data_IF_281642222738
#
_entry.id   IF_281642222738
#
_cell.length_a   1.000
_cell.length_b   1.000
_cell.length_c   1.000
_cell.angle_alpha   90.00
_cell.angle_beta   90.00
_cell.angle_gamma   90.00
#
_symmetry.space_group_name_H-M   'P 1'
#
loop_
_entity.id
_entity.type
_entity.pdbx_description
1 polymer ?
#
# COMPACT_ATOMS: atom_id res chain seq x y z
N UNK A 1 -23.72 0.60 -10.80
CA UNK A 1 -23.63 1.84 -10.10
C UNK A 1 -22.57 2.40 -10.52
N UNK A 2 -22.23 3.79 -10.28
CA UNK A 2 -21.21 4.73 -10.87
C UNK A 2 -20.35 5.50 -9.82
N UNK A 3 -19.15 5.83 -9.86
CA UNK A 3 -18.16 6.13 -9.08
C UNK A 3 -18.76 7.76 -9.45
N UNK A 4 -19.16 8.47 -8.23
CA UNK A 4 -19.52 9.60 -7.89
C UNK A 4 -18.52 10.79 -8.29
N UNK A 5 -17.11 10.80 -8.47
CA UNK A 5 -15.90 11.65 -8.46
C UNK A 5 -15.18 11.36 -10.02
N UNK A 6 -15.04 10.23 -10.68
CA UNK A 6 -15.09 9.77 -12.17
C UNK A 6 -15.90 9.50 -13.17
N UNK A 7 -17.31 9.36 -13.07
CA UNK A 7 -18.21 8.66 -13.77
C UNK A 7 -17.82 7.07 -13.94
N UNK A 8 -17.26 6.45 -13.47
CA UNK A 8 -17.44 5.14 -14.21
C UNK A 8 -18.09 4.26 -13.68
N UNK A 9 -19.04 3.59 -14.59
CA UNK A 9 -19.60 2.90 -14.56
C UNK A 9 -19.53 1.20 -14.02
N UNK A 10 -20.09 0.70 -12.95
CA UNK A 10 -19.43 -0.53 -12.11
C UNK A 10 -21.01 -1.61 -12.05
N UNK A 11 -20.40 -2.71 -13.07
CA UNK A 11 -21.40 -3.87 -12.56
C UNK A 11 -20.77 -4.73 -11.64
N UNK A 12 -21.66 -4.87 -9.91
CA UNK A 12 -21.17 -5.24 -8.89
C UNK A 12 -22.18 -6.76 -8.69
N UNK A 13 -21.60 -7.29 -8.43
CA UNK A 13 -22.30 -8.55 -8.09
C UNK A 13 -23.59 -8.34 -6.32
N UNK A 14 -24.21 -8.57 -6.86
CA UNK A 14 -26.02 -8.56 -5.83
C UNK A 14 -25.24 -9.02 -4.11
N UNK A 15 -24.42 -9.62 -3.82
CA UNK A 15 -23.66 -10.53 -2.84
C UNK A 15 -22.77 -9.11 -2.14
N UNK A 16 -22.53 -8.52 -2.77
CA UNK A 16 -21.68 -7.45 -2.71
C UNK A 16 -22.30 -6.08 -1.60
N UNK A 17 -23.93 -6.19 -1.80
CA UNK A 17 -24.42 -5.39 -1.21
C UNK A 17 -23.94 -5.21 0.74
N UNK A 18 -23.34 -3.29 0.48
CA UNK A 18 -23.30 -3.05 2.30
C UNK A 18 -22.06 -2.95 1.93
N UNK A 19 -21.19 -3.65 1.20
CA UNK A 19 -19.96 -3.29 1.29
C UNK A 19 -19.33 -2.01 0.74
N UNK A 20 -17.62 -1.81 0.89
CA UNK A 20 -17.54 -0.30 0.49
C UNK A 20 -16.26 -1.13 -0.88
N UNK A 21 -16.25 -0.12 -1.95
CA UNK A 21 -15.86 -0.24 -3.18
C UNK A 21 -14.72 0.43 -3.57
N UNK A 22 -13.25 0.46 -3.62
CA UNK A 22 -12.36 1.95 -3.94
C UNK A 22 -12.67 1.60 -5.54
N UNK A 23 -12.90 2.92 -6.26
CA UNK A 23 -13.06 3.07 -7.20
C UNK A 23 -11.41 3.24 -7.72
N UNK A 24 -11.17 3.13 -9.48
CA UNK A 24 -9.52 3.10 -10.09
C UNK A 24 -9.46 4.92 -9.48
N UNK A 25 -10.17 5.68 -9.08
CA UNK A 25 -9.77 6.74 -9.55
C UNK A 25 -9.47 7.49 -7.93
N UNK A 26 -10.02 6.51 -7.18
CA UNK A 26 -9.68 6.50 -5.24
C UNK A 26 -10.80 6.52 -4.83
N UNK A 27 -11.38 6.68 -5.22
CA UNK A 27 -13.01 7.51 -4.49
C UNK A 27 -13.36 5.32 -4.09
N UNK A 28 -13.95 5.75 -2.93
CA UNK A 28 -14.98 4.87 -1.99
C UNK A 28 -15.97 5.17 -2.34
N UNK A 29 -16.86 3.70 -2.91
CA UNK A 29 -17.99 3.66 -3.08
C UNK A 29 -18.87 2.64 -2.42
N UNK A 30 -19.98 3.05 -1.52
CA UNK A 30 -20.96 2.00 -1.23
C UNK A 30 -22.11 1.31 -2.00
N UNK A 31 -21.45 0.13 -2.02
CA UNK A 31 -22.73 -0.64 -2.64
C UNK A 31 -24.11 -0.54 -1.94
N UNK A 32 -24.80 -0.48 -2.35
CA UNK A 32 -26.22 -0.20 -1.89
C UNK A 32 -26.84 -2.15 -1.27
N UNK A 33 -27.01 -2.06 0.25
CA UNK A 33 -27.82 -3.31 -0.16
C UNK A 33 -29.12 -3.66 -0.75
N UNK A 34 -28.81 -4.87 -1.18
CA UNK A 34 -30.56 -5.32 -2.15
C UNK A 34 -31.56 -5.63 -1.14
N UNK A 35 -32.80 -4.49 -0.47
CA UNK A 35 -33.76 -4.83 -0.05
C UNK A 35 -34.51 -5.81 -0.61
N UNK A 36 -34.77 -7.11 0.33
CA UNK A 36 -35.07 -8.40 -0.07
C UNK A 36 -36.91 -7.74 -0.54
N UNK A 37 -37.39 -7.89 -1.90
CA UNK A 37 -38.65 -8.22 -2.13
C UNK A 37 -39.37 -9.22 -2.18
N UNK A 38 -39.62 -9.89 -1.28
CA UNK A 38 -39.71 -11.66 -1.41
C UNK A 38 -41.28 -11.80 -2.38
N UNK A 39 -41.40 -10.88 -3.50
CA UNK A 39 -42.91 -11.41 -4.13
C UNK A 39 -43.31 -11.41 -5.33
N UNK A 40 -41.79 -11.86 -6.22
CA UNK A 40 -41.96 -12.21 -7.68
C UNK A 40 -41.66 -13.38 -8.27
N UNK A 41 -41.03 -14.56 -7.31
CA UNK A 41 -40.18 -15.68 -7.50
C UNK A 41 -41.46 -16.60 -7.94
N UNK A 42 -42.42 -16.74 -7.34
CA UNK A 42 -43.44 -17.92 -7.57
C UNK A 42 -44.02 -18.37 -8.13
N UNK A 43 -44.03 -17.12 -9.87
CA UNK A 43 -45.02 -17.03 -10.78
C UNK A 43 -43.99 -17.94 -11.86
N UNK A 44 -42.91 -19.00 -11.30
CA UNK A 44 -42.29 -19.10 -12.55
C UNK A 44 -41.48 -20.57 -12.75
N UNK A 45 -42.05 -21.47 -11.51
CA UNK A 45 -41.80 -22.64 -11.27
C UNK A 45 -43.00 -23.62 -11.69
N UNK A 46 -43.27 -23.30 -12.44
CA UNK A 46 -44.57 -24.72 -13.15
C UNK A 46 -44.45 -24.65 -15.00
N UNK A 47 -43.58 -25.35 -15.59
CA UNK A 47 -43.28 -25.71 -16.44
C UNK A 47 -43.13 -27.01 -16.71
N UNK A 48 -43.24 -28.39 -16.98
CA UNK A 48 -43.31 -29.66 -16.71
C UNK A 48 -41.94 -30.25 -17.15
N UNK A 49 -41.34 -31.07 -16.93
CA UNK A 49 -40.46 -32.34 -17.25
C UNK A 49 -40.68 -33.22 -18.40
N UNK A 50 -40.52 -33.53 -19.47
CA UNK A 50 -40.08 -34.75 -20.22
C UNK A 50 -38.59 -35.05 -21.07
N UNK A 51 -38.69 -36.52 -20.75
CA UNK A 51 -37.12 -37.39 -21.45
C UNK A 51 -36.28 -37.20 -21.90
N UNK A 52 -35.64 -37.83 -21.25
CA UNK A 52 -34.65 -39.21 -21.81
C UNK A 52 -33.59 -38.33 -22.61
N UNK A 53 -32.20 -39.08 -22.97
CA UNK A 53 -31.51 -39.65 -23.78
C UNK A 53 -30.15 -39.91 -23.37
N UNK A 54 -29.79 -41.16 -23.76
CA UNK A 54 -28.55 -41.92 -23.37
C UNK A 54 -26.91 -41.84 -24.27
N UNK A 55 -25.99 -41.83 -23.62
CA UNK A 55 -24.66 -42.63 -23.93
C UNK A 55 -23.92 -42.37 -24.77
N UNK A 56 -22.41 -42.74 -24.81
CA UNK A 56 -21.32 -43.24 -25.38
C UNK A 56 -20.60 -41.37 -26.34
N UNK A 57 -19.56 -41.32 -26.99
CA UNK A 57 -18.41 -42.30 -25.92
C UNK A 57 -16.94 -41.22 -27.20
N UNK A 58 -15.61 -41.51 -27.06
CA UNK A 58 -14.23 -41.19 -27.71
C UNK A 58 -13.29 -40.02 -27.33
N UNK A 59 -12.43 -40.01 -26.66
CA UNK A 59 -11.20 -40.00 -26.75
C UNK A 59 -10.47 -39.34 -27.36
N UNK A 60 -9.68 -38.61 -26.77
CA UNK A 60 -7.95 -37.96 -26.85
C UNK A 60 -8.00 -36.81 -27.05
N UNK A 61 -7.04 -35.93 -26.63
CA UNK A 61 -5.47 -36.15 -26.11
C UNK A 61 -4.85 -34.38 -26.10
N UNK A 62 -4.30 -34.38 -25.00
CA UNK A 62 -2.87 -33.19 -24.60
C UNK A 62 -2.92 -32.81 -23.29
N UNK A 63 -1.66 -33.26 -22.40
CA UNK A 63 -1.85 -32.71 -20.98
C UNK A 63 -1.08 -31.81 -21.41
N UNK A 64 -1.13 -30.40 -20.19
CA UNK A 64 -0.60 -29.97 -19.01
C UNK A 64 -0.62 -29.38 -17.91
N UNK A 65 -0.94 -30.29 -17.10
CA UNK A 65 -0.59 -29.89 -15.73
C UNK A 65 -2.34 -28.93 -15.08
N UNK A 66 -3.18 -29.31 -15.09
CA UNK A 66 -4.23 -28.80 -13.76
C UNK A 66 -3.79 -29.63 -12.44
N UNK A 67 -3.88 -28.10 -11.39
CA UNK A 67 -4.05 -28.48 -10.46
C UNK A 67 -5.71 -29.18 -9.59
N UNK A 68 -5.43 -29.83 -8.84
CA UNK A 68 -6.93 -30.60 -9.04
C UNK A 68 -7.65 -29.46 -8.04
N UNK A 69 -8.81 -28.45 -8.10
CA UNK A 69 -10.01 -28.22 -8.16
C UNK A 69 -10.53 -29.09 -7.39
N UNK A 70 -10.45 -30.21 -6.36
CA UNK A 70 -11.46 -30.94 -6.17
C UNK A 70 -12.77 -30.23 -5.87
N UNK A 71 -13.66 -30.41 -7.25
CA UNK A 71 -14.98 -30.09 -7.53
C UNK A 71 -15.33 -30.88 -6.19
N UNK A 72 -16.01 -30.08 -5.36
CA UNK A 72 -16.52 -30.82 -3.84
C UNK A 72 -18.28 -31.25 -4.71
N UNK A 73 -17.80 -32.34 -4.70
CA UNK A 73 -19.77 -32.86 -4.88
C UNK A 73 -20.80 -32.07 -4.62
N UNK A 74 -21.34 -31.68 -5.31
CA UNK A 74 -22.65 -30.84 -4.55
C UNK A 74 -23.59 -32.25 -4.63
N UNK A 75 -23.85 -32.45 -3.34
CA UNK A 75 -25.13 -33.43 -2.56
C UNK A 75 -25.87 -32.34 -2.08
N UNK A 76 -26.70 -31.88 -2.79
CA UNK A 76 -28.10 -31.71 -2.66
C UNK A 76 -28.57 -30.92 -1.43
N UNK A 77 -27.98 -30.42 -0.62
CA UNK A 77 -27.75 -30.28 0.51
C UNK A 77 -27.21 -28.26 0.91
N UNK A 78 -26.16 -28.18 0.05
CA UNK A 78 -25.37 -27.01 0.28
C UNK A 78 -25.91 -25.78 -0.12
N UNK A 79 -26.78 -25.26 -0.99
CA UNK A 79 -27.63 -23.84 -1.07
C UNK A 79 -28.02 -23.68 0.60
N UNK A 80 -28.85 -23.80 1.41
CA UNK A 80 -29.78 -23.39 2.46
C UNK A 80 -28.47 -23.11 3.59
N UNK A 81 -26.92 -23.92 3.67
CA UNK A 81 -25.86 -23.35 4.67
C UNK A 81 -25.69 -22.51 4.29
N UNK A 82 -25.16 -22.10 3.04
CA UNK A 82 -24.74 -20.70 2.69
C UNK A 82 -25.44 -19.58 2.83
N UNK A 83 -26.53 -19.53 2.42
CA UNK A 83 -27.74 -18.44 2.69
C UNK A 83 -27.68 -18.48 4.27
N UNK A 84 -27.35 -19.62 5.30
CA UNK A 84 -28.17 -19.09 6.67
C UNK A 84 -26.97 -17.90 7.42
N UNK A 85 -27.34 -16.85 8.13
CA UNK A 85 -26.61 -16.26 8.48
C UNK A 85 -25.16 -16.82 9.14
N UNK A 86 -24.82 -17.55 9.96
CA UNK A 86 -23.78 -18.13 10.34
C UNK A 86 -22.73 -18.82 9.20
N UNK A 87 -23.11 -19.45 8.28
CA UNK A 87 -22.74 -19.41 7.47
C UNK A 87 -21.70 -18.65 6.36
N UNK A 88 -22.87 -17.23 6.34
CA UNK A 88 -21.95 -15.73 5.79
C UNK A 88 -21.14 -15.24 6.99
N UNK A 89 -21.13 -15.61 8.12
CA UNK A 89 -19.99 -15.19 9.66
C UNK A 89 -19.15 -16.25 8.84
N UNK A 90 -18.98 -17.30 8.90
CA UNK A 90 -17.96 -17.88 8.99
C UNK A 90 -17.10 -17.76 7.41
N UNK A 91 -17.79 -17.39 6.45
CA UNK A 91 -17.31 -17.55 5.11
C UNK A 91 -16.36 -15.34 5.36
N UNK A 92 -17.08 -14.68 5.91
CA UNK A 92 -16.67 -13.38 6.50
C UNK A 92 -15.20 -13.68 7.03
N UNK A 93 -15.70 -14.31 8.31
CA UNK A 93 -14.57 -14.75 8.78
C UNK A 93 -13.18 -15.12 7.91
N UNK A 94 -13.33 -15.95 7.59
CA UNK A 94 -12.58 -16.77 6.67
C UNK A 94 -11.90 -15.88 5.17
N UNK A 95 -12.59 -15.01 4.97
CA UNK A 95 -12.20 -13.59 3.61
C UNK A 95 -11.52 -12.94 4.59
N UNK A 96 -11.87 -12.33 6.04
CA UNK A 96 -10.82 -11.39 6.73
C UNK A 96 -9.88 -11.80 7.22
N UNK A 97 -9.86 -13.45 7.28
CA UNK A 97 -8.85 -13.69 7.83
C UNK A 97 -7.41 -13.59 6.75
N UNK A 98 -8.22 -14.18 5.84
CA UNK A 98 -6.99 -14.54 4.35
C UNK A 98 -6.63 -12.89 3.82
N UNK A 99 -7.45 -12.22 4.05
CA UNK A 99 -7.38 -10.87 3.99
C UNK A 99 -5.90 -10.21 4.72
N UNK A 100 -6.33 -10.61 5.85
CA UNK A 100 -5.03 -9.89 6.87
C UNK A 100 -4.16 -10.81 6.96
N UNK A 101 -4.06 -11.37 6.73
CA UNK A 101 -2.66 -12.62 6.67
C UNK A 101 -1.77 -12.29 5.12
N UNK A 102 -2.42 -12.27 4.22
CA UNK A 102 -2.26 -11.36 2.99
C UNK A 102 -1.05 -9.74 3.52
N UNK A 103 -2.29 -9.14 4.01
CA UNK A 103 -1.76 -7.84 4.20
C UNK A 103 -0.31 -7.63 4.95
N UNK A 104 -0.51 -8.61 6.04
CA UNK A 104 0.95 -8.75 6.98
C UNK A 104 1.93 -9.47 6.51
N UNK A 105 1.58 -10.29 5.53
CA UNK A 105 2.85 -10.89 4.64
C UNK A 105 3.02 -9.79 3.74
N UNK A 106 2.48 -9.19 3.18
CA UNK A 106 2.97 -7.81 1.93
C UNK A 106 3.76 -6.75 2.71
N UNK A 107 2.71 -6.08 4.17
CA UNK A 107 3.75 -5.23 4.95
C UNK A 107 5.01 -6.05 5.36
N UNK A 108 5.12 -7.02 5.83
CA UNK A 108 6.36 -7.87 6.27
C UNK A 108 7.48 -7.81 4.82
N UNK A 109 7.16 -8.12 3.65
CA UNK A 109 7.91 -8.06 2.58
C UNK A 109 8.23 -6.67 2.11
N UNK A 110 7.42 -5.56 2.32
CA UNK A 110 8.09 -4.82 1.89
C UNK A 110 8.80 -3.56 3.23
N UNK A 111 8.42 -3.91 4.16
CA UNK A 111 9.56 -3.35 5.51
C UNK A 111 11.30 -4.32 5.51
N UNK A 112 10.80 -5.39 4.64
CA UNK A 112 12.30 -6.26 4.77
C UNK A 112 12.83 -5.97 3.30
N UNK A 113 12.33 -5.55 2.28
CA UNK A 113 12.50 -5.03 0.99
C UNK A 113 13.44 -3.87 1.43
N UNK A 114 12.43 -2.67 2.04
CA UNK A 114 12.96 -1.44 2.33
C UNK A 114 14.14 -1.68 3.06
N UNK A 115 14.45 -1.85 4.41
CA UNK A 115 15.19 -2.34 5.45
C UNK A 115 16.41 -3.58 5.48
N UNK A 116 16.25 -4.35 4.48
CA UNK A 116 16.77 -5.90 4.44
C UNK A 116 18.49 -5.29 4.22
N UNK A 117 18.26 -4.50 2.91
CA UNK A 117 19.30 -4.56 2.37
C UNK A 117 20.89 -3.17 3.30
N UNK A 118 19.96 -2.43 3.94
CA UNK A 118 20.77 -1.64 5.03
C UNK A 118 21.14 -2.26 6.07
N UNK A 119 20.21 -3.43 6.78
CA UNK A 119 20.59 -3.76 7.68
C UNK A 119 22.00 -5.34 7.30
N UNK A 120 21.43 -5.35 6.10
CA UNK A 120 22.63 -6.22 5.61
C UNK A 120 23.94 -5.94 5.37
N UNK A 121 24.09 -4.33 4.86
CA UNK A 121 25.37 -3.57 4.31
C UNK A 121 26.01 -3.25 6.27
N UNK A 122 25.33 -2.87 7.23
CA UNK A 122 25.45 -2.59 8.18
C UNK A 122 26.28 -3.86 8.72
N UNK A 123 25.46 -4.89 8.62
CA UNK A 123 26.06 -6.05 9.51
C UNK A 123 27.02 -6.71 8.96
N UNK A 124 27.21 -6.61 7.60
CA UNK A 124 28.32 -7.67 6.85
C UNK A 124 29.72 -6.77 6.32
N UNK A 125 29.77 -5.35 5.73
CA UNK A 125 30.46 -4.33 5.80
C UNK A 125 31.09 -3.63 6.21
N UNK A 126 32.60 -3.44 6.71
CA UNK A 126 33.25 -2.52 7.86
C UNK A 126 32.53 -1.28 7.07
N UNK A 127 32.03 -0.30 8.31
CA UNK A 127 31.90 1.11 7.94
C UNK A 127 32.66 1.80 7.39
N UNK A 128 33.53 1.69 6.51
CA UNK A 128 34.15 2.79 5.60
C UNK A 128 34.10 2.50 4.21
N UNK A 129 33.60 1.21 4.22
CA UNK A 129 32.99 1.10 2.97
C UNK A 129 31.53 0.90 2.63
N UNK A 130 30.93 1.50 3.72
CA UNK A 130 29.38 1.51 4.31
C UNK A 130 29.02 2.72 3.61
N UNK A 131 29.43 3.74 3.36
CA UNK A 131 29.15 4.97 2.45
C UNK A 131 29.13 4.41 1.45
N UNK A 132 29.95 4.41 0.63
CA UNK A 132 30.38 4.05 -0.96
C UNK A 132 29.23 2.86 -0.87
N UNK A 133 29.07 2.28 -0.53
CA UNK A 133 27.76 1.14 -0.93
C UNK A 133 26.33 1.40 -0.48
N UNK A 134 25.89 2.31 0.04
CA UNK A 134 24.93 2.97 0.49
C UNK A 134 24.00 3.34 -0.42
N UNK A 135 24.71 3.79 -1.67
CA UNK A 135 23.75 4.15 -2.80
C UNK A 135 23.44 2.73 -3.51
N UNK A 136 23.95 1.98 -3.58
CA UNK A 136 23.63 0.53 -4.32
C UNK A 136 22.72 -0.25 -3.00
N UNK A 137 22.63 -0.35 -2.07
CA UNK A 137 22.07 -0.69 -1.20
C UNK A 137 20.45 -0.38 -1.04
N UNK A 138 20.44 1.10 -1.45
CA UNK A 138 19.41 1.95 -1.53
C UNK A 138 18.54 1.33 -3.37
N UNK A 139 19.00 1.56 -3.66
CA UNK A 139 19.15 1.04 -5.32
C UNK A 139 18.06 -0.54 -5.14
N UNK A 140 18.76 -1.39 -4.39
CA UNK A 140 18.18 -2.63 -4.02
C UNK A 140 16.88 -2.70 -3.37
N UNK A 141 16.70 -1.56 -2.55
CA UNK A 141 15.91 -1.51 -1.46
C UNK A 141 14.34 -0.89 -2.69
N UNK A 142 14.82 -0.24 -3.57
CA UNK A 142 13.77 0.71 -4.58
C UNK A 142 13.27 -0.35 -5.70
N UNK A 143 14.57 -1.30 -6.10
CA UNK A 143 14.45 -2.46 -6.66
C UNK A 143 13.42 -3.53 -6.44
N UNK A 144 13.91 -3.78 -5.40
CA UNK A 144 12.44 -4.62 -4.32
C UNK A 144 11.07 -3.96 -4.15
N UNK A 145 10.58 -2.99 -3.64
CA UNK A 145 9.74 -2.54 -3.60
C UNK A 145 9.34 -2.41 -4.75
N UNK A 146 10.01 -2.07 -6.10
CA UNK A 146 9.10 -1.77 -7.36
C UNK A 146 8.31 -3.30 -7.53
N UNK A 147 9.20 -4.11 -7.59
CA UNK A 147 8.59 -5.60 -7.68
C UNK A 147 7.74 -6.30 -6.94
N UNK A 148 7.43 -5.83 -5.80
CA UNK A 148 6.44 -5.81 -5.10
C UNK A 148 6.06 -4.92 -5.36
N UNK A 149 5.81 -3.71 -5.60
CA UNK A 149 4.89 -3.14 -5.81
C UNK A 149 3.99 -3.24 -7.22
N UNK A 150 4.42 -3.98 -8.18
CA UNK A 150 3.72 -4.27 -9.51
C UNK A 150 3.08 -5.11 -9.25
N UNK A 151 3.45 -6.47 -8.46
CA UNK A 151 1.97 -7.65 -8.05
C UNK A 151 0.74 -7.13 -6.82
N UNK A 152 0.78 -5.52 -6.48
CA UNK A 152 -0.38 -4.53 -6.02
C UNK A 152 -0.11 -3.69 -6.88
N UNK A 153 -0.10 -3.31 -8.17
CA UNK A 153 -0.15 -2.34 -8.62
C UNK A 153 -1.17 -0.89 -8.66
N UNK A 154 -2.70 -1.60 -8.46
CA UNK A 154 -3.99 -1.05 -8.06
C UNK A 154 -3.49 0.14 -7.07
N UNK A 155 -2.82 -0.35 -5.70
CA UNK A 155 -2.08 0.15 -4.29
C UNK A 155 -0.93 1.30 -4.85
N UNK A 156 0.16 0.56 -4.83
CA UNK A 156 1.32 0.67 -5.35
C UNK A 156 1.16 2.21 -6.31
N UNK A 157 0.60 2.10 -7.59
CA UNK A 157 0.26 3.40 -8.49
C UNK A 157 -0.75 4.01 -8.54
N UNK A 158 -1.76 3.64 -8.02
CA UNK A 158 -3.24 4.32 -7.98
C UNK A 158 -3.30 5.81 -7.23
N UNK A 159 -2.30 6.14 -6.74
CA UNK A 159 -1.70 7.71 -6.45
C UNK A 159 -1.19 8.37 -7.16
N UNK A 160 -0.57 7.83 -8.33
CA UNK A 160 0.44 8.14 -9.42
C UNK A 160 -0.81 9.77 -10.23
N UNK A 161 -1.73 10.34 -9.65
CA UNK A 161 -2.52 10.82 -10.65
C UNK A 161 -1.81 12.69 -10.77
N UNK A 162 -2.48 13.11 -11.31
CA UNK A 162 -2.24 15.03 -11.19
C UNK A 162 -3.13 15.31 -10.21
N UNK A 163 -2.82 16.63 -9.39
CA UNK A 163 -3.31 17.10 -8.35
C UNK A 163 -3.08 18.42 -8.39
N UNK A 164 -3.82 18.98 -7.83
CA UNK A 164 -3.76 21.01 -7.72
C UNK A 164 -2.97 21.27 -7.29
N UNK A 165 -2.22 22.37 -7.79
CA UNK A 165 -0.86 23.23 -8.03
C UNK A 165 -0.71 23.63 -6.15
N UNK A 166 -1.90 23.54 -5.58
CA UNK A 166 -2.26 23.96 -3.89
C UNK A 166 -1.44 23.17 -3.30
N UNK A 167 -1.30 21.82 -3.12
CA UNK A 167 -0.70 20.99 -2.53
C UNK A 167 0.66 20.85 -2.93
N UNK A 168 1.04 21.31 -4.30
CA UNK A 168 2.58 21.13 -4.29
C UNK A 168 2.91 22.36 -3.61
N UNK A 169 2.62 23.54 -3.61
CA UNK A 169 3.10 24.74 -3.06
C UNK A 169 2.59 24.46 -1.29
N UNK A 170 1.89 24.08 -0.80
CA UNK A 170 2.01 23.51 0.89
C UNK A 170 3.26 22.59 1.20
N UNK A 171 3.16 21.27 -0.31
CA UNK A 171 4.32 20.36 0.55
C UNK A 171 5.92 20.94 -0.03
N UNK A 172 6.33 21.95 -0.24
CA UNK A 172 7.23 22.83 -0.74
C UNK A 172 7.32 23.74 1.05
N UNK A 173 6.10 24.13 1.19
CA UNK A 173 6.21 25.01 2.10
C UNK A 173 6.61 24.45 3.76
N UNK A 174 5.45 23.43 3.61
CA UNK A 174 5.53 22.11 4.88
C UNK A 174 7.29 21.31 4.64
N UNK A 175 7.94 21.35 3.49
CA UNK A 175 9.43 20.49 3.66
C UNK A 175 10.14 22.08 4.57
N UNK A 176 10.01 22.80 3.81
CA UNK A 176 10.98 24.28 4.28
C UNK A 176 10.89 24.19 5.75
N UNK A 177 9.52 24.20 6.42
CA UNK A 177 9.30 24.71 7.85
C UNK A 177 9.79 23.24 8.44
N UNK A 178 9.57 22.47 8.17
CA UNK A 178 9.91 21.33 8.87
C UNK A 178 11.25 20.75 8.66
N UNK A 179 11.71 21.14 8.33
CA UNK A 179 13.61 21.51 8.11
C UNK A 179 13.79 22.36 8.96
N UNK A 180 13.25 23.74 9.00
CA UNK A 180 13.73 24.64 10.23
C UNK A 180 13.60 24.92 11.37
N UNK A 181 12.47 23.58 11.87
CA UNK A 181 12.31 23.05 12.81
C UNK A 181 12.73 21.76 13.37
N UNK A 182 13.33 20.93 12.71
CA UNK A 182 14.28 20.31 12.84
C UNK A 182 15.77 20.68 13.14
N UNK A 183 16.05 21.57 12.31
CA UNK A 183 17.66 22.37 12.66
C UNK A 183 17.33 22.74 14.26
N UNK A 184 16.26 23.85 14.12
CA UNK A 184 15.99 23.78 15.65
C UNK A 184 16.16 23.39 16.59
N UNK A 185 15.03 22.20 16.63
CA UNK A 185 15.53 20.89 17.70
C UNK A 185 16.57 20.61 17.99
N UNK A 186 17.40 19.94 16.72
CA UNK A 186 19.02 18.96 16.99
C UNK A 186 19.64 20.55 17.33
N UNK A 187 19.47 21.30 17.52
CA UNK A 187 20.39 22.70 17.86
C UNK A 187 20.08 23.02 19.57
N UNK A 188 18.48 21.96 19.81
CA UNK A 188 18.25 22.16 21.58
C UNK A 188 19.33 20.98 21.98
N UNK A 189 19.99 19.89 21.78
CA UNK A 189 20.46 18.72 22.03
C UNK A 189 21.98 18.75 21.08
N UNK A 190 23.27 19.81 21.41
CA UNK A 190 24.52 19.90 21.03
C UNK A 190 25.72 18.65 21.11
N UNK A 191 25.49 17.87 22.65
CA UNK A 191 25.64 16.87 22.90
C UNK A 191 25.41 15.20 22.18
N UNK A 192 24.47 15.69 21.61
CA UNK A 192 23.62 13.96 20.56
C UNK A 192 24.46 13.84 19.54
N UNK A 193 25.94 13.66 19.04
CA UNK A 193 26.27 13.15 17.99
C UNK A 193 25.41 12.68 17.36
N UNK A 194 23.93 12.46 16.54
CA UNK A 194 23.68 11.83 15.49
C UNK A 194 24.07 11.86 14.24
N UNK A 195 24.75 11.15 14.65
CA UNK A 195 25.78 10.68 13.10
C UNK A 195 25.12 9.88 11.85
N UNK A 196 24.30 10.94 11.04
CA UNK A 196 23.84 10.84 9.76
C UNK A 196 25.14 11.38 8.98
N UNK A 197 26.72 10.94 8.19
CA UNK A 197 27.16 11.74 7.90
C UNK A 197 27.15 11.98 6.81
N UNK A 198 26.17 12.65 6.60
CA UNK A 198 25.58 13.22 5.52
C UNK A 198 26.92 14.03 4.26
N UNK A 199 27.82 15.23 5.19
CA UNK A 199 28.87 15.56 5.19
C UNK A 199 30.17 14.78 4.32
N UNK A 200 30.12 13.62 5.10
CA UNK A 200 31.09 12.54 4.85
C UNK A 200 30.50 11.88 3.16
N UNK A 201 29.52 11.41 2.98
CA UNK A 201 28.63 11.20 2.03
C UNK A 201 28.64 11.54 1.04
N UNK A 202 28.63 13.65 1.04
CA UNK A 202 28.74 14.18 -0.01
C UNK A 202 30.09 14.78 -0.46
N UNK A 203 30.91 14.28 0.84
CA UNK A 203 32.67 14.50 0.33
C UNK A 203 33.02 13.28 -1.00
N UNK A 204 32.04 12.14 -0.70
CA UNK A 204 32.69 10.80 -1.52
C UNK A 204 32.05 10.63 -2.62
N UNK A 205 30.70 10.94 -2.35
CA UNK A 205 29.28 11.07 -3.85
C UNK A 205 29.33 12.22 -4.91
N UNK A 206 30.04 13.42 -3.94
CA UNK A 206 29.49 14.50 -4.58
C UNK A 206 27.72 15.10 -4.33
N UNK A 207 27.71 16.22 -4.69
CA UNK A 207 26.28 17.09 -4.19
C UNK A 207 25.33 15.92 -5.19
N UNK A 208 25.50 15.54 -6.50
CA UNK A 208 24.84 14.96 -6.75
C UNK A 208 24.51 14.02 -6.61
N UNK A 209 25.20 12.85 -6.67
CA UNK A 209 25.63 11.52 -5.73
C UNK A 209 24.78 11.36 -4.55
N UNK A 210 24.53 12.82 -3.53
CA UNK A 210 24.25 12.56 -2.45
C UNK A 210 22.13 12.93 -2.24
N UNK A 211 22.02 13.98 -3.57
CA UNK A 211 20.75 13.75 -3.77
C UNK A 211 20.37 13.42 -4.40
N UNK A 212 20.85 12.23 -5.19
CA UNK A 212 20.06 11.12 -5.84
C UNK A 212 19.75 10.34 -4.91
N UNK A 213 20.54 9.99 -3.64
CA UNK A 213 20.56 8.74 -2.63
C UNK A 213 19.62 9.13 -1.28
N UNK A 214 19.65 10.63 -1.31
CA UNK A 214 19.11 10.82 0.46
C UNK A 214 17.79 11.35 -0.05
N UNK A 215 17.75 12.53 -1.32
CA UNK A 215 16.66 12.97 -1.58
C UNK A 215 15.71 12.05 -2.45
N UNK A 216 16.15 11.71 -3.89
CA UNK A 216 15.39 11.28 -4.73
C UNK A 216 14.95 10.03 -4.39
N UNK A 217 15.86 9.28 -4.14
CA UNK A 217 15.49 7.43 -4.04
C UNK A 217 14.62 7.51 -3.06
N UNK A 218 14.63 7.83 -1.75
CA UNK A 218 13.84 7.92 -1.08
C UNK A 218 12.45 8.49 -1.25
N UNK A 219 12.24 9.78 -1.99
CA UNK A 219 11.28 10.58 -1.73
C UNK A 219 10.57 9.37 -3.11
N UNK A 220 11.22 9.08 -3.95
CA UNK A 220 10.46 7.86 -5.27
C UNK A 220 9.79 6.77 -4.10
N UNK A 221 10.29 5.68 -3.88
CA UNK A 221 10.50 4.56 -3.50
C UNK A 221 9.79 4.08 -1.99
N UNK A 222 10.08 5.41 -1.19
CA UNK A 222 9.31 4.98 0.36
C UNK A 222 8.39 5.49 0.01
N UNK A 223 7.52 7.07 -0.64
CA UNK A 223 6.76 7.76 -1.20
C UNK A 223 5.55 6.21 -1.86
N UNK A 224 5.74 5.45 -2.58
CA UNK A 224 4.99 4.46 -3.19
C UNK A 224 4.88 3.11 -2.37
N UNK A 225 6.07 2.74 -1.27
CA UNK A 225 6.21 1.62 0.21
C UNK A 225 4.77 2.49 1.04
N UNK A 226 5.35 3.09 1.50
CA UNK A 226 4.29 3.52 2.51
C UNK A 226 3.05 4.31 2.20
N UNK A 227 2.89 5.38 1.39
CA UNK A 227 1.44 6.42 0.88
C UNK A 227 0.88 5.22 -0.51
N UNK A 228 1.39 4.39 -1.11
CA UNK A 228 1.01 3.77 -2.52
C UNK A 228 0.64 2.27 -1.20
N UNK A 229 1.53 1.49 -0.87
CA UNK A 229 0.84 0.23 -0.75
C UNK A 229 0.68 0.22 1.02
N UNK A 230 1.10 0.84 1.61
CA UNK A 230 1.16 0.54 2.97
C UNK A 230 0.03 1.09 3.14
N UNK A 231 -0.53 2.64 3.25
CA UNK A 231 -1.58 3.38 3.83
C UNK A 231 -3.18 2.96 3.30
N UNK A 232 -2.73 2.14 1.62
CA UNK A 232 -3.93 2.15 0.80
C UNK A 232 -4.86 0.57 1.93
N UNK A 233 -3.72 0.15 1.91
CA UNK A 233 -4.28 -1.41 2.68
C UNK A 233 -4.54 -1.21 4.38
N UNK A 234 -3.73 -0.34 4.70
CA UNK A 234 -4.10 -0.22 6.62
C UNK A 234 -5.56 0.63 6.46
N UNK A 235 -5.15 1.25 5.63
CA UNK A 235 -6.62 2.30 6.00
C UNK A 235 -7.95 1.44 5.23
N UNK A 236 -8.05 0.43 4.71
CA UNK A 236 -9.07 -0.28 4.39
C UNK A 236 -9.67 -1.31 5.39
N UNK A 237 -8.39 -1.96 5.93
CA UNK A 237 -8.23 -2.83 7.31
C UNK A 237 -8.35 -2.43 8.68
N UNK A 238 -7.88 -1.11 8.81
CA UNK A 238 -8.17 -0.47 10.07
C UNK A 238 -8.87 0.77 10.04
N UNK A 239 -9.51 1.66 9.38
CA UNK A 239 -10.41 2.29 8.75
C UNK A 239 -8.81 3.38 8.90
N UNK A 240 -9.68 5.01 8.19
CA UNK A 240 -8.65 6.29 7.92
C UNK A 240 -7.58 6.16 8.54
N UNK A 241 -8.15 6.68 10.22
CA UNK A 241 -6.96 7.18 10.86
C UNK A 241 -6.15 6.68 11.46
N UNK A 242 -6.85 5.18 12.04
CA UNK A 242 -5.82 4.18 12.42
C UNK A 242 -4.78 3.52 11.23
N UNK A 243 -5.18 3.54 9.99
CA UNK A 243 -4.48 3.51 8.95
C UNK A 243 -3.26 4.41 8.47
N UNK A 244 -3.91 5.27 8.73
CA UNK A 244 -2.81 7.08 8.96
C UNK A 244 -1.49 6.38 10.08
N UNK A 245 -2.19 6.31 11.21
CA UNK A 245 -1.47 6.25 12.33
C UNK A 245 0.07 5.65 12.13
N UNK A 246 -0.84 3.85 11.86
CA UNK A 246 0.39 3.00 11.78
C UNK A 246 1.36 2.96 10.62
N UNK A 247 0.65 3.72 9.67
CA UNK A 247 1.66 3.99 8.31
C UNK A 247 2.60 4.95 8.96
N UNK A 248 2.41 6.10 9.56
CA UNK A 248 3.31 7.07 10.61
C UNK A 248 4.32 6.63 10.82
N UNK A 249 4.00 5.56 11.95
CA UNK A 249 4.79 4.71 12.75
C UNK A 249 5.22 4.11 12.05
N UNK A 250 4.87 3.63 10.91
CA UNK A 250 6.15 2.10 10.78
C UNK A 250 7.11 3.22 9.43
N UNK A 251 6.67 4.04 9.09
CA UNK A 251 8.00 5.12 8.45
C UNK A 251 8.82 5.34 9.49
N UNK A 252 8.53 6.00 10.39
CA UNK A 252 9.02 6.61 11.43
C UNK A 252 9.87 5.59 12.24
N UNK A 253 9.78 4.58 12.55
CA UNK A 253 10.60 3.31 12.59
C UNK A 253 11.17 2.53 11.91
N UNK A 254 11.00 2.95 10.44
CA UNK A 254 11.98 2.69 9.43
C UNK A 254 13.18 3.49 9.43
N UNK A 255 13.42 4.81 9.89
CA UNK A 255 14.25 5.63 10.65
C UNK A 255 14.68 5.71 11.59
N UNK A 256 14.55 4.51 12.43
CA UNK A 256 14.76 4.30 13.87
C UNK A 256 14.51 5.19 14.87
N UNK A 257 15.27 4.56 16.31
CA UNK A 257 14.30 5.30 17.42
C UNK A 257 15.59 6.13 17.84
N UNK A 258 15.36 7.71 17.12
CA UNK A 258 16.91 8.53 17.55
C UNK A 258 16.53 9.92 18.53
N UNK A 259 16.61 10.70 18.26
CA UNK A 259 16.35 11.75 18.30
C UNK A 259 15.81 12.67 17.68
N UNK A 260 15.77 12.29 16.50
CA UNK A 260 14.97 12.49 15.39
C UNK A 260 13.75 11.98 15.24
N UNK A 261 13.22 10.80 16.22
CA UNK A 261 12.00 9.95 15.57
C UNK A 261 10.61 10.58 15.97
N UNK A 262 10.80 11.93 16.73
CA UNK A 262 9.62 12.73 16.85
C UNK A 262 9.32 13.51 15.35
N UNK A 263 10.26 13.86 14.76
CA UNK A 263 9.88 14.11 13.44
C UNK A 263 9.50 13.74 12.37
N UNK A 264 10.00 12.57 12.28
CA UNK A 264 10.13 11.49 11.19
C UNK A 264 8.64 10.60 11.70
N UNK A 265 7.74 10.53 12.92
CA UNK A 265 6.72 10.48 12.79
C UNK A 265 5.52 11.52 12.58
N UNK A 266 5.66 13.16 13.09
CA UNK A 266 5.13 14.00 12.68
C UNK A 266 5.15 14.50 10.91
N UNK A 267 6.46 14.12 10.05
CA UNK A 267 6.26 13.94 8.68
C UNK A 267 5.35 12.75 8.21
N UNK A 268 5.83 11.87 9.05
CA UNK A 268 5.00 10.55 8.98
C UNK A 268 3.78 10.55 8.51
N UNK A 269 2.96 11.26 9.57
CA UNK A 269 1.76 11.37 9.84
C UNK A 269 0.81 12.91 8.61
N UNK A 270 1.44 14.06 8.65
CA UNK A 270 1.65 14.76 7.58
C UNK A 270 1.31 14.02 6.07
N UNK A 271 2.51 13.59 5.69
CA UNK A 271 2.61 12.94 4.51
C UNK A 271 1.38 11.98 4.30
N UNK A 272 0.70 11.20 5.19
CA UNK A 272 0.07 10.52 4.72
C UNK A 272 -1.53 10.76 4.61
N UNK A 273 -1.92 12.25 5.89
CA UNK A 273 -3.10 13.13 5.72
C UNK A 273 -3.34 14.08 4.17
N UNK A 274 -1.83 14.18 3.06
CA UNK A 274 -1.57 14.88 2.46
C UNK A 274 -1.96 13.92 1.10
N UNK A 275 -1.50 12.96 1.53
CA UNK A 275 -1.94 11.70 0.36
C UNK A 275 -3.36 11.16 0.66
N UNK A 276 -4.15 11.48 1.25
CA UNK A 276 -5.37 11.33 1.92
C UNK A 276 -6.29 12.44 1.52
N UNK A 277 -5.66 13.87 1.68
CA UNK A 277 -6.45 14.75 1.20
C UNK A 277 -6.66 15.09 -0.43
N UNK A 278 -5.42 14.88 -1.42
CA UNK A 278 -4.80 15.15 -2.36
C UNK A 278 -5.15 14.17 -3.20
N UNK A 279 -5.29 12.94 -2.69
CA UNK A 279 -5.31 11.23 -3.67
C UNK A 279 -4.53 11.32 -4.44
N UNK A 280 -3.05 11.94 -4.53
CA UNK A 280 -1.92 12.03 -5.45
C UNK A 280 -0.68 11.23 -3.97
N UNK A 281 0.53 10.86 -4.82
CA UNK A 281 1.59 10.96 -4.59
C UNK A 281 2.79 11.59 -4.74
N UNK A 282 2.46 12.67 -5.82
CA UNK A 282 3.36 13.79 -6.21
C UNK A 282 3.33 15.07 -4.83
N UNK A 283 2.22 15.58 -4.23
CA UNK A 283 2.74 16.43 -2.96
C UNK A 283 3.63 15.54 -2.18
N UNK A 284 3.39 14.14 -1.70
CA UNK A 284 4.21 13.82 -1.06
C UNK A 284 5.64 13.40 -1.01
N UNK A 285 5.82 12.65 -2.81
CA UNK A 285 7.52 12.73 -3.12
C UNK A 285 7.74 14.08 -3.24
N UNK A 286 7.32 15.23 -3.29
CA UNK A 286 8.15 16.39 -3.45
C UNK A 286 8.35 17.03 -2.35
N UNK A 287 7.69 16.96 -0.81
CA UNK A 287 7.60 17.21 0.50
C UNK A 287 8.85 16.93 0.84
N UNK A 288 9.07 15.20 0.53
CA UNK A 288 9.97 14.42 1.09
C UNK A 288 11.08 14.70 0.22
N UNK A 289 11.07 15.02 -0.81
CA UNK A 289 12.26 15.34 -2.04
C UNK A 289 13.24 17.01 -1.09
N UNK A 290 12.32 17.65 -1.37
CA UNK A 290 12.76 18.84 -0.86
C UNK A 290 13.34 18.68 0.71
N UNK A 291 12.30 18.43 1.70
CA UNK A 291 12.52 18.17 2.90
C UNK A 291 14.04 17.70 3.34
N UNK A 292 14.58 16.42 2.63
CA UNK A 292 15.92 15.63 2.34
C UNK A 292 16.90 16.12 1.67
N UNK A 293 16.31 17.17 0.13
CA UNK A 293 17.33 17.96 -0.30
C UNK A 293 18.00 18.89 0.47
N UNK A 294 17.07 19.66 1.46
CA UNK A 294 17.50 20.80 2.13
C UNK A 294 18.42 20.13 2.99
N UNK A 295 18.19 18.82 3.94
CA UNK A 295 19.39 18.18 4.72
C UNK A 295 20.48 17.86 3.87
N UNK A 296 20.68 17.74 2.75
CA UNK A 296 21.85 17.46 2.45
C UNK A 296 22.71 18.59 1.70
N UNK A 297 21.81 19.55 1.19
CA UNK A 297 22.79 21.51 0.82
C UNK A 297 23.26 21.49 2.38
N UNK A 298 22.34 21.99 3.20
CA UNK A 298 23.14 22.54 4.16
C UNK A 298 24.08 21.53 5.28
N UNK A 299 24.15 20.45 4.82
CA UNK A 299 24.95 19.43 5.13
C UNK A 299 26.95 19.90 5.20
#
# INVERSE_FOLDING_TARGET
MECPACGQSWYVHSDLGGHQLMCQCGTWINVPGLAQNSSEIETMASVKEDSSISAEEEFASDGHLDLPLKRLDADYHSDNFLRSPEASEVLQNRLRTRWTNRTLVELFLVMLALLGPHIFLVMMVGIKSQIVLMPFSSLVSGTLILLIGLTASQFTFGGMKKCDARYLVEAVLVAVVAALLADWWMNQFPSVEETLPLGELREVLGLGGALFCIAVTPAVFEELAFRGLLQGRLCFLLGKWQGILVTAAAFALAHGVTLGFPFHMGIGVYLCWCRDRSGSLLPCMLMHFVYNGILVVAS
#
